data_IF_823875339468
#
_entry.id   IF_823875339468
#
_cell.length_a   1.000
_cell.length_b   1.000
_cell.length_c   1.000
_cell.angle_alpha   90.00
_cell.angle_beta   90.00
_cell.angle_gamma   90.00
#
_symmetry.space_group_name_H-M   'P 1'
#
loop_
_entity.id
_entity.type
_entity.pdbx_description
1 polymer ?
#
# COMPACT_ATOMS: atom_id res chain seq x y z
N UNK A 1 -6.45 10.99 -13.49
CA UNK A 1 -7.35 9.48 -13.07
C UNK A 1 -5.90 8.99 -11.94
N UNK A 2 -5.94 9.54 -10.42
CA UNK A 2 -5.34 8.62 -9.41
C UNK A 2 -5.13 7.07 -9.47
N UNK A 3 -4.38 6.17 -9.46
CA UNK A 3 -3.43 5.00 -9.42
C UNK A 3 -3.02 4.24 -8.45
N UNK A 4 -2.98 3.09 -8.35
CA UNK A 4 -2.75 2.50 -6.99
C UNK A 4 -1.52 3.29 -6.63
N UNK A 5 -0.66 3.66 -7.13
CA UNK A 5 0.42 3.74 -6.80
C UNK A 5 0.74 5.66 -6.02
N UNK A 6 -0.40 5.85 -6.29
CA UNK A 6 -0.23 7.11 -5.59
C UNK A 6 -0.78 6.68 -4.04
N UNK A 7 -2.12 6.02 -4.04
CA UNK A 7 -2.92 5.42 -2.80
C UNK A 7 -1.68 4.77 -2.08
N UNK A 8 -0.66 3.88 -2.51
CA UNK A 8 0.52 3.32 -1.75
C UNK A 8 1.19 4.22 -0.98
N UNK A 9 1.69 5.31 -2.03
CA UNK A 9 2.31 6.73 -1.44
C UNK A 9 2.21 7.12 -0.52
N UNK A 10 0.92 7.01 -0.41
CA UNK A 10 0.03 7.95 0.51
C UNK A 10 0.31 7.30 2.14
N UNK A 11 0.03 6.24 2.17
CA UNK A 11 -0.08 4.90 2.94
C UNK A 11 1.06 4.87 3.75
N UNK A 12 2.10 4.96 2.63
CA UNK A 12 3.50 4.75 3.37
C UNK A 12 3.49 6.24 3.85
N UNK A 13 3.57 7.27 3.39
CA UNK A 13 3.85 8.66 3.83
C UNK A 13 3.31 8.43 5.36
N UNK A 14 1.95 7.90 5.91
CA UNK A 14 1.38 8.01 6.76
C UNK A 14 2.52 7.08 7.77
N UNK A 15 2.54 6.26 7.39
CA UNK A 15 3.10 5.30 8.62
C UNK A 15 4.54 5.66 8.76
N UNK A 16 5.32 6.18 8.15
CA UNK A 16 6.69 7.34 8.04
C UNK A 16 6.28 8.34 9.27
N UNK A 17 5.54 9.24 8.45
CA UNK A 17 4.96 10.52 9.70
C UNK A 17 4.58 9.65 10.90
N UNK A 18 3.78 8.50 11.07
CA UNK A 18 3.54 8.12 12.03
C UNK A 18 4.57 7.40 13.10
N UNK A 19 6.04 7.64 12.54
CA UNK A 19 7.38 7.21 13.36
C UNK A 19 7.71 5.72 13.46
N UNK A 20 7.00 5.15 12.32
CA UNK A 20 7.31 3.42 11.74
C UNK A 20 9.12 3.27 11.83
N UNK A 21 9.61 2.67 12.44
CA UNK A 21 11.03 1.93 11.81
C UNK A 21 10.76 1.24 11.26
N UNK A 22 10.00 0.41 10.93
CA UNK A 22 9.43 -0.76 10.05
C UNK A 22 8.46 -1.00 8.96
N UNK A 23 8.57 -0.87 8.06
CA UNK A 23 7.16 -0.76 7.20
C UNK A 23 7.41 -2.06 5.99
N UNK A 24 6.50 -2.81 6.26
CA UNK A 24 6.01 -3.93 4.91
C UNK A 24 5.01 -3.52 4.33
N UNK A 25 5.22 -4.16 2.95
CA UNK A 25 4.58 -3.57 1.55
C UNK A 25 4.53 -4.94 1.17
N UNK A 26 3.42 -5.52 0.98
CA UNK A 26 2.64 -6.90 0.32
C UNK A 26 1.97 -6.70 -0.91
N UNK A 27 2.62 -7.29 -2.26
CA UNK A 27 1.73 -6.96 -3.77
C UNK A 27 1.00 -8.43 -3.77
N UNK A 28 -0.03 -8.92 -3.78
CA UNK A 28 -0.13 -10.69 -3.78
C UNK A 28 -1.58 -10.68 -5.58
N UNK A 29 -1.02 -11.51 -6.27
CA UNK A 29 -1.57 -11.13 -7.49
C UNK A 29 -2.41 -13.19 -7.37
N UNK A 30 -3.12 -13.09 -7.12
CA UNK A 30 -4.21 -14.72 -6.96
C UNK A 30 -5.29 -15.14 -8.23
N UNK A 31 -4.39 -14.84 -9.22
CA UNK A 31 -5.14 -14.95 -10.44
C UNK A 31 -6.09 -15.91 -10.61
N UNK A 32 -6.22 -16.87 -10.08
CA UNK A 32 -7.37 -18.34 -9.97
C UNK A 32 -8.44 -17.48 -9.62
N UNK A 33 -8.38 -16.69 -8.37
CA UNK A 33 -9.64 -16.49 -7.88
C UNK A 33 -9.72 -14.83 -7.87
N UNK A 34 -9.33 -14.29 -9.19
CA UNK A 34 -9.48 -12.80 -9.75
C UNK A 34 -8.81 -12.12 -8.96
N UNK A 35 -7.89 -11.82 -7.93
CA UNK A 35 -7.79 -11.16 -6.62
C UNK A 35 -6.71 -10.22 -6.76
N UNK A 36 -6.01 -9.03 -6.76
CA UNK A 36 -5.69 -8.18 -6.32
C UNK A 36 -5.20 -7.67 -5.17
N UNK A 37 -4.29 -7.88 -3.97
CA UNK A 37 -4.10 -7.75 -2.38
C UNK A 37 -2.99 -7.12 -2.63
N UNK A 38 -2.87 -5.67 -2.05
CA UNK A 38 -2.03 -4.72 -1.73
C UNK A 38 -2.20 -3.99 -0.12
N UNK A 39 -1.32 -5.15 0.63
CA UNK A 39 -1.44 -4.52 2.15
C UNK A 39 -0.02 -4.19 2.29
N UNK A 40 -0.21 -2.89 3.40
CA UNK A 40 1.05 -2.03 3.80
C UNK A 40 0.53 -2.34 5.25
N UNK A 41 1.66 -2.78 5.92
CA UNK A 41 2.11 -3.03 7.49
C UNK A 41 3.13 -2.31 7.99
N UNK A 42 2.57 -1.31 9.31
CA UNK A 42 4.09 -0.76 10.17
C UNK A 42 4.30 -1.07 11.54
N UNK A 43 5.17 -0.84 12.04
CA UNK A 43 5.69 -0.90 13.42
C UNK A 43 5.42 0.55 14.25
N UNK A 44 5.24 1.42 13.78
CA UNK A 44 4.04 2.68 14.33
C UNK A 44 2.91 2.28 15.32
N UNK A 45 3.15 3.26 16.39
CA UNK A 45 2.06 3.60 17.87
C UNK A 45 0.62 2.92 17.51
N UNK A 46 0.39 2.55 16.27
CA UNK A 46 -1.18 2.19 15.77
C UNK A 46 -1.73 3.19 15.55
N UNK A 47 -3.04 2.82 15.00
CA UNK A 47 -4.27 4.07 14.74
C UNK A 47 -4.68 4.41 15.94
N UNK A 48 -5.07 6.35 16.15
CA UNK A 48 -5.25 6.88 16.88
C UNK A 48 -6.50 7.14 17.36
N UNK A 49 -7.70 6.28 16.64
CA UNK A 49 -9.12 6.11 16.05
C UNK A 49 -9.34 4.88 15.59
N UNK A 50 -10.50 4.39 15.45
CA UNK A 50 -11.24 3.54 15.12
C UNK A 50 -11.05 3.53 13.94
N UNK A 51 -10.75 1.97 13.00
CA UNK A 51 -10.80 2.23 11.87
C UNK A 51 -11.58 2.73 10.83
N UNK A 52 -13.11 2.53 11.12
CA UNK A 52 -14.18 3.30 10.42
C UNK A 52 -14.28 4.77 10.45
N UNK A 53 -12.97 5.30 11.67
CA UNK A 53 -13.55 6.98 11.44
C UNK A 53 -12.20 7.14 10.39
N UNK A 54 -11.01 6.31 10.70
CA UNK A 54 -10.02 6.44 9.76
C UNK A 54 -10.19 6.41 7.97
N UNK A 55 -11.48 5.78 7.77
CA UNK A 55 -11.92 5.74 6.67
C UNK A 55 -12.51 6.43 6.22
N UNK A 56 -13.17 7.66 7.50
CA UNK A 56 -14.03 8.47 6.91
C UNK A 56 -13.56 9.57 5.95
N UNK A 57 -14.14 10.13 4.80
CA UNK A 57 -13.05 10.76 3.85
C UNK A 57 -13.29 12.76 4.26
N UNK A 58 -13.89 13.06 5.37
CA UNK A 58 -14.19 14.13 6.48
C UNK A 58 -13.07 13.81 7.59
N UNK A 59 -12.58 13.29 7.85
CA UNK A 59 -11.70 12.88 9.32
C UNK A 59 -9.99 12.70 8.72
N UNK A 60 -9.19 14.09 9.64
CA UNK A 60 -7.57 13.74 9.12
C UNK A 60 -7.20 14.10 10.53
N UNK A 61 -6.00 13.87 10.67
CA UNK A 61 -5.04 14.66 11.57
C UNK A 61 -3.86 15.59 11.07
N UNK A 62 -4.38 15.55 9.54
CA UNK A 62 -3.17 16.33 8.50
C UNK A 62 -3.85 18.31 9.14
N UNK A 63 -3.45 19.08 9.46
CA UNK A 63 -4.05 20.17 10.25
C UNK A 63 -4.23 20.82 9.07
N UNK A 64 -3.05 21.34 8.15
CA UNK A 64 -2.94 22.00 6.96
C UNK A 64 -3.66 21.20 5.55
N UNK A 65 -3.82 19.63 5.85
CA UNK A 65 -4.56 19.34 4.01
C UNK A 65 -5.88 19.07 4.65
N UNK A 66 -7.13 19.77 3.97
CA UNK A 66 -8.09 19.78 4.22
C UNK A 66 -8.92 18.86 4.18
N UNK A 67 -8.64 17.65 3.62
CA UNK A 67 -9.61 15.94 3.42
C UNK A 67 -8.53 15.05 3.67
N UNK A 68 -8.90 13.85 4.80
CA UNK A 68 -7.69 12.60 4.75
C UNK A 68 -7.99 11.83 3.90
N UNK A 69 -8.42 12.21 2.30
CA UNK A 69 -9.09 11.63 1.71
C UNK A 69 -8.19 10.12 0.93
N UNK A 70 -6.79 9.98 1.55
CA UNK A 70 -5.84 8.77 0.62
C UNK A 70 -6.87 7.42 1.17
N UNK A 71 -7.08 7.23 2.32
CA UNK A 71 -7.51 6.33 3.11
C UNK A 71 -9.21 5.58 2.42
N UNK A 72 -10.12 7.09 2.49
CA UNK A 72 -11.47 6.89 1.97
C UNK A 72 -11.59 6.78 0.35
N UNK A 73 -10.44 7.82 -0.53
CA UNK A 73 -10.56 6.79 -1.96
C UNK A 73 -10.36 6.08 -2.49
N UNK A 74 -8.97 5.47 -1.61
CA UNK A 74 -8.58 3.86 -2.09
C UNK A 74 -9.60 3.02 -1.65
N UNK A 75 -10.28 3.08 -0.40
CA UNK A 75 -11.56 2.49 -0.30
C UNK A 75 -12.27 2.36 -1.22
N UNK A 76 -13.23 3.50 -1.37
CA UNK A 76 -13.76 3.97 -2.99
C UNK A 76 -13.37 3.08 -4.14
N UNK A 77 -12.27 3.20 -4.53
CA UNK A 77 -11.34 2.74 -5.55
C UNK A 77 -11.71 0.77 -5.38
N UNK A 78 -11.59 0.65 -4.15
CA UNK A 78 -11.34 -1.12 -4.07
C UNK A 78 -12.64 -1.45 -3.95
N UNK A 79 -13.64 -0.82 -3.88
CA UNK A 79 -14.94 -1.14 -3.63
C UNK A 79 -15.87 -1.12 -5.08
N UNK A 80 -15.56 -0.06 -5.68
CA UNK A 80 -15.45 0.14 -6.86
C UNK A 80 -14.89 -1.18 -7.80
N UNK A 81 -13.73 -1.29 -7.60
CA UNK A 81 -13.02 -2.38 -8.06
C UNK A 81 -13.57 -4.37 -7.62
N UNK A 82 -14.90 -3.78 -7.10
CA UNK A 82 -15.23 -5.47 -6.74
C UNK A 82 -14.88 -5.82 -5.43
N UNK A 83 -13.83 -5.27 -5.02
CA UNK A 83 -13.15 -5.83 -3.20
C UNK A 83 -13.53 -4.83 -1.92
N UNK A 84 -12.58 -4.66 -1.73
CA UNK A 84 -12.74 -3.67 -0.63
C UNK A 84 -11.44 -3.11 0.51
N UNK A 85 -11.68 -2.28 1.18
CA UNK A 85 -10.18 -1.44 2.26
C UNK A 85 -10.30 -2.30 3.32
N UNK A 86 -9.36 -2.64 4.37
CA UNK A 86 -9.49 -2.81 6.13
C UNK A 86 -8.49 -1.78 6.24
N UNK A 87 -8.29 -1.70 7.61
CA UNK A 87 -7.44 -1.00 8.26
C UNK A 87 -7.82 -1.48 9.68
N UNK A 88 -6.77 -2.10 10.50
CA UNK A 88 -6.36 -2.64 11.71
C UNK A 88 -5.38 -2.43 12.04
N UNK A 89 -5.09 -3.38 13.63
CA UNK A 89 -3.80 -3.33 14.05
C UNK A 89 -3.15 -4.36 13.31
N UNK A 90 -1.71 -4.40 12.73
CA UNK A 90 -0.80 -5.39 12.46
C UNK A 90 -0.48 -6.20 13.20
N UNK A 91 -0.59 -7.51 12.66
CA UNK A 91 -0.08 -8.96 12.90
C UNK A 91 0.85 -9.33 13.42
N UNK A 92 1.72 -8.80 12.22
CA UNK A 92 2.96 -8.89 12.14
C UNK A 92 4.40 -7.80 12.92
N UNK A 93 3.57 -6.88 12.34
CA UNK A 93 4.49 -5.92 13.33
C UNK A 93 3.82 -4.77 14.08
N UNK A 94 2.77 -5.06 14.91
CA UNK A 94 2.12 -4.28 15.85
C UNK A 94 1.38 -3.23 16.11
N UNK A 95 2.05 -2.48 14.83
CA UNK A 95 1.09 -1.04 14.09
C UNK A 95 0.40 -1.13 13.60
N UNK A 96 -0.09 -0.36 12.07
CA UNK A 96 -1.27 -0.31 11.46
C UNK A 96 -1.20 -1.53 10.21
N UNK A 97 -1.66 -1.98 9.87
CA UNK A 97 -2.12 -3.16 8.88
C UNK A 97 -3.56 -2.05 7.82
N UNK A 98 -3.55 -1.93 7.18
CA UNK A 98 -3.76 -1.20 5.24
C UNK A 98 -3.91 -2.82 4.83
N UNK A 99 -5.05 -2.82 4.20
CA UNK A 99 -4.91 -3.95 2.85
C UNK A 99 -6.10 -3.78 2.34
N UNK A 100 -5.98 -3.27 0.86
CA UNK A 100 -7.20 -3.25 -0.18
C UNK A 100 -7.11 -4.34 -1.03
N UNK A 101 -7.94 -5.21 -1.25
CA UNK A 101 -8.15 -6.23 -1.87
C UNK A 101 -9.20 -5.67 -3.37
N UNK A 102 -8.76 -6.12 -4.50
CA UNK A 102 -9.87 -5.54 -5.61
C UNK A 102 -9.86 -6.80 -6.51
N UNK A 103 -10.38 -7.07 -7.87
CA UNK A 103 -10.48 -7.46 -8.48
C UNK A 103 -9.68 -7.44 -10.00
N UNK A 104 -8.69 -8.05 -10.58
CA UNK A 104 -7.68 -8.40 -11.46
C UNK A 104 -8.31 -7.54 -12.92
N UNK A 105 -10.01 -8.11 -12.94
CA UNK A 105 -10.26 -7.57 -14.60
C UNK A 105 -11.38 -6.83 -14.48
N UNK A 106 -11.71 -6.27 -13.00
CA UNK A 106 -12.22 -5.57 -13.26
C UNK A 106 -12.46 -4.11 -14.26
N UNK A 107 -12.78 -3.25 -14.48
CA UNK A 107 -12.75 -2.50 -15.23
C UNK A 107 -12.86 -0.94 -14.40
N UNK A 108 -13.38 -0.93 -13.31
CA UNK A 108 -13.03 0.22 -12.48
C UNK A 108 -12.10 -0.10 -11.67
N UNK A 109 -11.04 -0.75 -11.95
CA UNK A 109 -9.89 -1.38 -10.77
C UNK A 109 -8.98 0.10 -11.85
N UNK A 110 -7.97 0.72 -10.73
CA UNK A 110 -7.46 1.64 -11.23
C UNK A 110 -6.23 1.02 -11.36
N UNK A 111 -5.10 1.56 -12.23
CA UNK A 111 -4.64 1.16 -12.92
C UNK A 111 -3.57 1.15 -12.07
N UNK A 112 -2.04 0.33 -11.87
CA UNK A 112 -1.26 0.18 -10.92
C UNK A 112 -0.42 1.54 -10.24
N UNK A 113 -0.15 1.95 -11.93
CA UNK A 113 0.50 3.26 -12.12
C UNK A 113 2.02 2.81 -11.72
N UNK A 114 3.20 3.75 -11.18
CA UNK A 114 4.43 3.15 -11.12
C UNK A 114 4.79 2.73 -9.46
N UNK A 115 4.08 1.83 -9.04
CA UNK A 115 4.89 1.30 -7.94
C UNK A 115 6.58 0.56 -7.73
N UNK A 116 6.77 0.53 -8.16
CA UNK A 116 8.81 1.07 -7.93
C UNK A 116 9.11 2.34 -7.74
N UNK A 117 8.48 2.62 -8.61
CA UNK A 117 9.12 4.33 -8.17
C UNK A 117 9.02 5.14 -7.22
N UNK A 118 7.45 4.72 -6.67
CA UNK A 118 6.77 5.09 -5.73
C UNK A 118 7.75 4.12 -4.32
N UNK A 119 8.13 3.48 -4.48
CA UNK A 119 8.88 2.22 -3.21
C UNK A 119 10.05 3.25 -3.12
N UNK A 120 10.78 3.19 -4.43
CA UNK A 120 11.93 3.76 -4.56
C UNK A 120 12.06 5.09 -3.38
N UNK A 121 11.41 6.24 -4.03
CA UNK A 121 11.16 7.50 -3.52
C UNK A 121 10.98 7.43 -1.81
N UNK A 122 10.64 6.56 -1.15
CA UNK A 122 10.38 6.46 -0.22
C UNK A 122 11.19 5.46 1.09
N UNK A 123 12.01 4.67 0.04
CA UNK A 123 13.18 3.72 0.32
C UNK A 123 15.02 4.79 0.22
N UNK A 124 14.77 6.02 -0.59
CA UNK A 124 15.68 6.88 -0.60
C UNK A 124 15.91 8.33 0.12
N UNK A 125 14.99 8.50 0.43
CA UNK A 125 14.55 9.49 1.25
C UNK A 125 14.11 9.34 2.49
N UNK A 126 13.75 7.64 3.29
CA UNK A 126 13.96 7.43 4.60
C UNK A 126 14.78 6.32 4.94
N UNK A 127 16.11 6.55 4.79
CA UNK A 127 17.10 5.97 4.69
C UNK A 127 16.86 5.28 5.90
N UNK A 128 16.71 5.49 7.62
CA UNK A 128 16.94 4.87 8.76
C UNK A 128 15.48 4.25 8.91
N UNK A 129 14.38 4.01 7.89
CA UNK A 129 13.58 3.08 7.70
C UNK A 129 13.83 2.01 7.32
N UNK A 130 13.70 0.20 7.46
CA UNK A 130 13.55 -0.81 7.25
C UNK A 130 12.81 -0.87 6.32
N UNK A 131 12.58 -0.89 4.68
CA UNK A 131 11.63 -0.87 4.01
C UNK A 131 11.48 -2.58 3.90
N UNK A 132 10.24 -3.55 3.98
CA UNK A 132 10.43 -5.06 3.26
C UNK A 132 9.51 -5.02 2.38
N UNK A 133 9.48 -5.50 1.27
CA UNK A 133 8.88 -5.27 -0.10
C UNK A 133 8.72 -6.79 -0.29
N UNK A 134 7.21 -7.32 -0.58
CA UNK A 134 7.13 -8.82 -1.19
C UNK A 134 6.35 -8.55 -2.19
N UNK A 135 6.24 -9.02 -3.05
CA UNK A 135 5.42 -9.09 -4.45
C UNK A 135 5.55 -10.68 -5.01
N UNK A 136 4.23 -11.06 -5.14
CA UNK A 136 3.94 -12.40 -5.48
C UNK A 136 3.03 -12.50 -6.65
N UNK A 137 3.12 -13.24 -7.91
CA UNK A 137 2.23 -13.30 -8.75
C UNK A 137 2.04 -14.96 -8.88
N UNK A 138 1.17 -15.63 -8.86
CA UNK A 138 1.18 -16.85 -8.80
C UNK A 138 2.22 -17.91 -7.91
N UNK A 139 3.32 -18.24 -8.64
CA UNK A 139 4.47 -19.39 -7.81
C UNK A 139 5.35 -18.49 -7.96
N UNK A 140 5.79 -17.58 -8.66
CA UNK A 140 6.62 -16.31 -8.18
C UNK A 140 6.65 -15.76 -6.61
N UNK A 141 7.52 -15.41 -6.35
CA UNK A 141 7.38 -14.63 -5.30
C UNK A 141 9.07 -13.84 -5.28
N UNK A 142 9.24 -12.40 -5.10
CA UNK A 142 10.17 -11.39 -4.94
C UNK A 142 10.11 -11.01 -3.26
N UNK A 143 11.25 -10.89 -2.91
CA UNK A 143 11.32 -10.27 -1.93
C UNK A 143 12.58 -9.42 -1.04
N UNK A 144 12.10 -8.08 -0.97
CA UNK A 144 13.12 -7.07 -1.26
C UNK A 144 13.39 -6.72 0.54
N UNK A 145 14.41 -5.95 0.84
CA UNK A 145 14.61 -5.42 2.11
C UNK A 145 15.90 -4.26 2.20
N UNK A 146 15.35 -3.00 2.89
CA UNK A 146 15.85 -1.65 2.89
C UNK A 146 16.33 -1.12 1.73
N UNK A 147 17.96 -1.10 1.36
CA UNK A 147 18.07 -0.19 0.30
C UNK A 147 18.39 -1.09 -0.98
N UNK A 148 18.01 -2.25 -0.86
CA UNK A 148 18.31 -3.59 -1.55
C UNK A 148 16.55 -2.74 -2.57
N UNK A 149 15.92 -2.90 -1.90
CA UNK A 149 14.46 -2.15 -2.64
C UNK A 149 14.81 -1.01 -3.76
N UNK A 150 15.56 -0.41 -3.79
CA UNK A 150 15.79 0.12 -4.99
C UNK A 150 16.48 0.08 -5.96
N UNK A 151 17.31 -0.73 -5.20
CA UNK A 151 18.44 -1.59 -6.53
C UNK A 151 17.87 -2.85 -7.18
N UNK A 152 17.07 -3.42 -7.11
CA UNK A 152 16.35 -4.42 -7.72
C UNK A 152 14.75 -3.97 -8.38
N UNK A 153 14.47 -2.78 -8.32
CA UNK A 153 13.37 -1.82 -8.83
C UNK A 153 13.12 -2.82 -10.53
N UNK A 154 14.03 -3.64 -11.22
CA UNK A 154 13.78 -4.35 -12.39
C UNK A 154 12.59 -5.03 -12.33
N UNK A 155 12.77 -5.68 -10.66
CA UNK A 155 12.21 -7.16 -10.31
C UNK A 155 10.37 -6.54 -10.31
N UNK A 156 10.23 -5.83 -9.64
CA UNK A 156 8.81 -4.76 -9.27
C UNK A 156 8.35 -4.61 -10.84
N UNK A 157 9.35 -4.11 -11.85
CA UNK A 157 8.51 -3.36 -12.46
C UNK A 157 8.05 -4.48 -13.25
N UNK A 158 9.11 -6.05 -13.43
CA UNK A 158 8.45 -6.70 -14.78
C UNK A 158 7.13 -7.22 -13.71
N UNK A 159 6.79 -7.22 -12.99
CA UNK A 159 6.24 -7.68 -12.12
C UNK A 159 4.26 -6.76 -12.35
N UNK A 160 5.30 -5.56 -11.99
CA UNK A 160 3.76 -4.36 -12.31
C UNK A 160 3.01 -4.90 -13.95
N UNK A 161 4.22 -5.28 -15.01
CA UNK A 161 3.95 -5.07 -16.64
C UNK A 161 3.48 -6.31 -16.90
N UNK A 162 3.31 -7.26 -15.75
CA UNK A 162 2.98 -8.82 -15.99
C UNK A 162 1.01 -8.43 -15.56
N UNK A 163 0.36 -7.45 -14.82
CA UNK A 163 -0.62 -6.83 -14.21
C UNK A 163 -1.30 -6.00 -15.35
N UNK A 164 -0.47 -5.12 -15.99
CA UNK A 164 -1.27 -3.93 -17.19
C UNK A 164 -2.16 -5.13 -18.05
#
# INVERSE_FOLDING_TARGET
MHDLSLYLLDILENSVRAGATVIATSIVVERADDALTITVEDDGPGLPVEPEQALDPFFTTKGHKKTGLGLSLFRQAAEAAGGGLEVGRSDELGGVRVSARMSIVNVDRPPLGDIAASLATMVVTNPAIEFRVRVCDGGDRVSLRGPDVARHLAEIVAFQDSLA
#
